data_IF_605660301559
#
_entry.id   IF_605660301559
#
_cell.length_a   1.000
_cell.length_b   1.000
_cell.length_c   1.000
_cell.angle_alpha   90.00
_cell.angle_beta   90.00
_cell.angle_gamma   90.00
#
_symmetry.space_group_name_H-M   'P 1'
#
loop_
_entity.id
_entity.type
_entity.pdbx_description
1 polymer ?
#
# COMPACT_ATOMS: atom_id res chain seq x y z
N UNK A 1 21.46 4.34 31.93
CA UNK A 1 21.93 3.03 32.19
C UNK A 1 22.54 2.38 30.88
N UNK A 2 23.77 1.81 31.62
CA UNK A 2 24.56 1.43 30.58
C UNK A 2 24.78 -0.23 30.59
N UNK A 3 23.90 -1.00 30.53
CA UNK A 3 23.61 -2.34 30.07
C UNK A 3 22.24 -2.50 29.15
N UNK A 4 22.96 -2.92 28.00
CA UNK A 4 21.80 -3.26 26.45
C UNK A 4 20.79 -4.31 27.58
N UNK A 5 19.68 -4.03 26.89
CA UNK A 5 18.52 -4.69 27.65
C UNK A 5 18.36 -6.04 26.29
N UNK A 6 17.67 -6.63 26.51
CA UNK A 6 16.60 -7.41 25.52
C UNK A 6 15.26 -7.05 25.55
N UNK A 7 14.29 -6.56 24.66
CA UNK A 7 13.17 -6.80 25.15
C UNK A 7 11.76 -7.27 23.95
N UNK A 8 11.26 -8.27 24.17
CA UNK A 8 10.16 -8.76 23.48
C UNK A 8 8.87 -7.45 23.14
N UNK A 9 9.02 -7.43 21.89
CA UNK A 9 7.96 -6.32 21.25
C UNK A 9 6.60 -7.07 20.81
N UNK A 10 5.22 -7.51 20.85
CA UNK A 10 4.34 -7.59 19.95
C UNK A 10 3.65 -6.51 18.80
N UNK A 11 4.55 -6.83 17.73
CA UNK A 11 3.65 -5.37 16.54
C UNK A 11 2.97 -6.14 15.50
N UNK A 12 1.69 -5.66 15.53
CA UNK A 12 0.62 -5.70 14.30
C UNK A 12 1.59 -5.40 12.97
N UNK A 13 2.15 -6.07 11.63
CA UNK A 13 2.67 -5.58 10.70
C UNK A 13 1.67 -6.34 9.86
N UNK A 14 1.83 -5.17 8.87
CA UNK A 14 1.37 -5.56 7.34
C UNK A 14 1.90 -7.06 6.36
N UNK A 15 1.74 -7.95 6.45
CA UNK A 15 2.25 -8.83 5.61
C UNK A 15 1.60 -9.08 4.33
N UNK A 16 2.08 -9.25 3.08
CA UNK A 16 1.82 -9.60 2.11
C UNK A 16 0.63 -10.53 2.37
N UNK A 17 -0.77 -10.13 1.23
CA UNK A 17 -1.73 -11.31 1.32
C UNK A 17 -1.33 -12.62 0.54
N UNK A 18 -1.08 -13.97 1.04
CA UNK A 18 -0.33 -15.42 0.70
C UNK A 18 -1.53 -15.65 -0.47
N UNK A 19 -2.73 -15.06 -0.22
CA UNK A 19 -3.53 -16.14 -1.55
C UNK A 19 -3.93 -14.82 -2.55
N UNK A 20 -3.21 -13.68 -2.44
CA UNK A 20 -3.41 -13.01 -3.48
C UNK A 20 -1.99 -12.59 -4.36
N UNK A 21 -1.22 -12.93 -3.42
CA UNK A 21 0.41 -12.59 -3.98
C UNK A 21 0.39 -10.64 -3.73
N UNK A 22 -0.25 -10.01 -3.12
CA UNK A 22 -0.51 -8.91 -2.88
C UNK A 22 -1.45 -7.95 -3.89
N UNK A 23 -1.75 -8.54 -4.63
CA UNK A 23 -2.51 -8.07 -5.85
C UNK A 23 -3.77 -7.49 -5.93
N UNK A 24 -4.40 -8.24 -4.63
CA UNK A 24 -5.77 -8.30 -3.78
C UNK A 24 -7.21 -8.24 -4.46
N UNK A 25 -6.74 -9.48 -5.71
CA UNK A 25 -7.58 -9.89 -6.47
C UNK A 25 -8.15 -11.30 -6.38
N UNK A 26 -9.14 -11.71 -6.32
CA UNK A 26 -9.01 -12.96 -5.94
C UNK A 26 -8.51 -13.86 -6.74
N UNK A 27 -8.71 -15.22 -6.14
CA UNK A 27 -7.82 -16.38 -6.99
C UNK A 27 -8.32 -16.55 -8.09
N UNK A 28 -7.26 -16.89 -9.03
CA UNK A 28 -8.09 -17.04 -10.62
C UNK A 28 -8.73 -16.00 -11.67
N UNK A 29 -8.72 -14.79 -11.37
CA UNK A 29 -8.97 -13.40 -11.21
C UNK A 29 -7.30 -12.65 -11.18
N UNK A 30 -7.82 -11.61 -12.17
CA UNK A 30 -6.63 -10.45 -11.92
C UNK A 30 -6.91 -9.00 -12.49
N UNK A 31 -6.38 -8.64 -11.12
CA UNK A 31 -6.78 -6.60 -11.19
C UNK A 31 -6.09 -6.18 -13.07
N UNK A 32 -6.91 -5.45 -13.33
CA UNK A 32 -6.69 -5.23 -14.58
C UNK A 32 -5.73 -3.23 -14.38
N UNK A 33 -5.31 -3.06 -14.96
CA UNK A 33 -4.60 -1.57 -14.96
C UNK A 33 -5.71 -0.83 -15.62
N UNK A 34 -5.72 0.32 -14.60
CA UNK A 34 -6.98 1.14 -15.09
C UNK A 34 -6.83 2.10 -16.00
N UNK A 35 -7.61 1.71 -16.49
CA UNK A 35 -7.04 2.56 -18.15
C UNK A 35 -7.61 4.16 -17.92
N UNK A 36 -7.97 4.73 -17.28
CA UNK A 36 -8.17 6.51 -16.96
C UNK A 36 -7.10 6.82 -16.77
N UNK A 37 -6.32 6.23 -15.81
CA UNK A 37 -4.81 6.23 -15.09
C UNK A 37 -3.63 5.47 -15.89
N UNK A 38 -3.39 4.93 -16.31
CA UNK A 38 -2.65 4.19 -17.32
C UNK A 38 -2.14 3.75 -16.55
N UNK A 39 -2.10 2.83 -14.86
CA UNK A 39 -1.86 2.66 -14.11
C UNK A 39 -0.56 3.53 -12.96
N UNK A 40 -0.99 4.63 -12.97
CA UNK A 40 -0.22 5.75 -12.74
C UNK A 40 -0.97 5.86 -11.18
N UNK A 41 -1.68 5.37 -10.80
CA UNK A 41 -2.65 5.72 -9.36
C UNK A 41 -3.11 7.32 -9.55
N UNK A 42 -2.77 8.28 -10.68
CA UNK A 42 -3.06 9.61 -10.91
C UNK A 42 -3.45 10.18 -11.99
N UNK A 43 -4.10 11.04 -12.49
CA UNK A 43 -4.65 11.81 -13.54
C UNK A 43 -4.02 13.46 -13.35
N UNK A 44 -3.43 13.66 -14.44
CA UNK A 44 -3.23 15.12 -15.05
C UNK A 44 -4.37 15.75 -15.64
N UNK A 45 -4.90 16.71 -15.67
CA UNK A 45 -5.52 17.90 -15.96
C UNK A 45 -5.17 18.98 -16.01
N UNK A 46 -4.54 19.15 -17.18
CA UNK A 46 -4.03 20.69 -17.89
C UNK A 46 -5.02 21.56 -18.69
N UNK A 47 -5.10 22.57 -17.69
CA UNK A 47 -6.40 23.42 -17.94
C UNK A 47 -5.04 24.86 -18.50
N UNK A 48 -5.89 25.73 -19.36
CA UNK A 48 -4.98 27.03 -19.93
C UNK A 48 -5.81 27.77 -19.02
N UNK A 49 -4.91 28.70 -18.28
CA UNK A 49 -5.61 30.07 -17.49
C UNK A 49 -4.99 31.17 -18.10
N UNK A 50 -5.37 32.04 -17.92
CA UNK A 50 -4.95 33.57 -17.89
C UNK A 50 -3.64 33.92 -17.35
N UNK A 51 -2.91 32.91 -16.90
CA UNK A 51 -1.79 32.86 -15.97
C UNK A 51 -0.81 32.36 -16.78
N UNK A 52 -1.18 31.53 -17.95
CA UNK A 52 -0.08 30.23 -18.51
C UNK A 52 -1.11 28.63 -18.24
N UNK A 53 -0.58 27.63 -18.44
CA UNK A 53 -0.65 26.43 -18.57
C UNK A 53 -0.61 25.90 -16.97
N UNK A 54 -2.02 25.39 -15.85
CA UNK A 54 -1.64 24.96 -14.68
C UNK A 54 -1.81 23.55 -15.20
N UNK A 55 -1.18 22.78 -14.51
CA UNK A 55 -0.98 21.51 -14.55
C UNK A 55 -1.67 21.26 -12.84
N UNK A 56 -2.48 20.44 -12.56
CA UNK A 56 -3.18 19.40 -11.12
C UNK A 56 -3.16 18.12 -11.28
N UNK A 57 -2.16 17.98 -10.51
CA UNK A 57 -2.34 16.34 -10.04
C UNK A 57 -3.71 15.48 -9.15
N UNK A 58 -4.43 14.89 -9.53
CA UNK A 58 -5.27 14.39 -8.95
C UNK A 58 -5.33 12.93 -8.36
N UNK A 59 -5.64 12.47 -7.76
CA UNK A 59 -5.84 10.94 -6.91
C UNK A 59 -7.08 10.62 -8.56
N UNK A 60 -6.55 9.21 -9.26
CA UNK A 60 -7.33 8.45 -9.89
C UNK A 60 -8.71 8.09 -9.09
N UNK A 61 -9.68 8.59 -10.16
CA UNK A 61 -10.99 8.58 -9.11
C UNK A 61 -11.45 6.89 -9.51
N UNK A 62 -11.34 6.46 -10.44
CA UNK A 62 -11.39 4.99 -11.22
C UNK A 62 -11.00 3.91 -9.82
N UNK A 63 -9.79 4.05 -9.71
CA UNK A 63 -8.98 3.27 -9.21
C UNK A 63 -8.49 3.31 -7.72
N UNK A 64 -8.62 4.60 -7.22
CA UNK A 64 -8.95 5.14 -6.06
C UNK A 64 -7.15 5.70 -5.22
N UNK A 65 -6.38 6.04 -6.48
CA UNK A 65 -4.39 5.84 -6.20
C UNK A 65 -4.42 4.79 -6.16
N UNK A 66 -4.97 3.12 -6.26
CA UNK A 66 -4.14 1.97 -6.64
C UNK A 66 -3.14 1.78 -8.36
N UNK A 67 -3.58 2.55 -8.98
CA UNK A 67 -3.56 2.33 -10.46
C UNK A 67 -3.85 1.13 -10.89
N UNK A 68 -5.01 0.14 -9.98
CA UNK A 68 -5.40 -1.23 -10.89
C UNK A 68 -7.28 -0.84 -10.65
N UNK A 69 -7.94 -1.91 -11.21
CA UNK A 69 -9.23 -1.99 -11.00
C UNK A 69 -9.43 -3.61 -10.19
N UNK A 70 -9.41 -3.79 -9.65
CA UNK A 70 -10.03 -5.23 -9.38
C UNK A 70 -11.81 -5.39 -8.70
N UNK A 71 -12.41 -6.35 -9.97
CA UNK A 71 -13.63 -6.21 -9.65
C UNK A 71 -13.66 -7.74 -8.96
N UNK A 72 -12.97 -8.55 -8.91
CA UNK A 72 -13.73 -9.24 -8.01
C UNK A 72 -12.24 -9.57 -6.71
N UNK A 73 -12.86 -8.99 -5.84
CA UNK A 73 -11.74 -8.45 -4.58
C UNK A 73 -11.39 -9.90 -3.65
N UNK A 74 -9.78 -10.10 -3.24
CA UNK A 74 -9.18 -11.03 -2.49
C UNK A 74 -10.23 -11.19 -1.12
N UNK A 75 -11.08 -12.50 -0.72
CA UNK A 75 -12.06 -12.11 0.25
C UNK A 75 -10.58 -12.44 1.63
N UNK A 76 -9.49 -12.41 1.64
CA UNK A 76 -8.71 -12.97 2.48
C UNK A 76 -8.10 -11.53 3.45
N UNK A 77 -7.70 -10.55 1.72
CA UNK A 77 -7.91 -9.16 2.33
C UNK A 77 -8.31 -8.33 2.06
N UNK A 78 -9.75 -8.38 1.28
CA UNK A 78 -10.60 -7.37 1.17
C UNK A 78 -10.08 -6.53 0.30
N UNK A 79 -9.32 -6.78 -0.79
CA UNK A 79 -8.48 -6.07 -1.71
C UNK A 79 -7.62 -5.01 -1.24
N UNK A 80 -7.02 -5.28 -0.55
CA UNK A 80 -6.01 -4.59 0.24
C UNK A 80 -4.96 -5.17 -0.31
N UNK A 81 -4.89 -6.63 -0.31
CA UNK A 81 -2.99 -6.29 -0.73
C UNK A 81 -2.11 -7.33 0.02
N UNK A 82 -2.85 -6.79 1.40
CA UNK A 82 -2.00 -6.96 2.68
C UNK A 82 -2.84 -7.79 3.90
N UNK A 83 -2.18 -8.60 4.93
CA UNK A 83 -3.26 -9.31 5.86
C UNK A 83 -2.11 -8.87 7.49
N UNK A 84 -3.15 -8.08 8.13
CA UNK A 84 -2.23 -7.85 9.31
C UNK A 84 -2.72 -9.07 10.11
N UNK A 85 -0.77 -8.98 10.76
CA UNK A 85 -0.14 -10.29 11.47
C UNK A 85 0.22 -9.40 12.73
N UNK A 86 0.08 -10.06 13.94
CA UNK A 86 0.76 -9.80 14.92
C UNK A 86 2.33 -10.74 14.98
N UNK A 87 3.08 -9.91 15.37
CA UNK A 87 4.57 -10.83 15.46
C UNK A 87 5.22 -10.14 16.65
N UNK A 88 6.11 -11.04 17.61
CA UNK A 88 6.91 -10.60 18.47
C UNK A 88 8.39 -10.79 17.94
N UNK A 89 8.69 -9.78 17.98
CA UNK A 89 10.56 -9.41 17.49
C UNK A 89 10.94 -8.80 18.90
N UNK A 90 11.92 -10.11 18.73
CA UNK A 90 13.54 -9.92 19.79
C UNK A 90 14.13 -8.49 19.42
N UNK A 91 14.02 -7.63 19.96
CA UNK A 91 14.49 -6.52 20.08
C UNK A 91 15.63 -6.34 21.07
N UNK A 92 17.34 -6.39 20.66
CA UNK A 92 18.56 -5.64 21.41
C UNK A 92 18.82 -4.71 21.17
N UNK A 93 18.93 -3.92 22.37
CA UNK A 93 18.80 -3.01 22.84
C UNK A 93 20.50 -2.62 23.33
N UNK A 94 21.41 -1.91 22.17
CA UNK A 94 23.20 -2.58 22.73
C UNK A 94 23.08 -1.42 23.55
N UNK A 95 23.99 -1.35 24.62
CA UNK A 95 24.79 -0.53 25.94
C UNK A 95 25.09 1.21 24.89
N UNK A 96 24.83 2.09 25.42
CA UNK A 96 25.24 2.83 24.93
C UNK A 96 24.48 3.79 23.71
N UNK A 97 23.42 3.43 23.52
CA UNK A 97 22.16 4.25 22.63
C UNK A 97 21.62 5.52 23.81
N UNK A 98 22.10 6.76 23.09
CA UNK A 98 21.18 8.47 23.82
C UNK A 98 20.19 8.41 22.70
#
# INVERSE_FOLDING_TARGET
>A
AVFGTEKELDLNLKDECTSCHGNGAKHGTSAETCKKCGGKGQVVYTQQSLFGVVRNVQTCPDCRGTGKIIREKCPDCHGEGYVTSRKKIKVVIPAGID
#
